data_IF_109150313656
#
_entry.id   IF_109150313656
#
_cell.length_a   1.000
_cell.length_b   1.000
_cell.length_c   1.000
_cell.angle_alpha   90.00
_cell.angle_beta   90.00
_cell.angle_gamma   90.00
#
_symmetry.space_group_name_H-M   'P 1'
#
loop_
_entity.id
_entity.type
_entity.pdbx_description
1 polymer ?
#
# COMPACT_ATOMS: atom_id res chain seq x y z
N UNK A 1 -12.47 -21.73 5.89
CA UNK A 1 -12.37 -21.90 4.46
C UNK A 1 -12.83 -20.88 3.44
N UNK A 2 -12.48 -19.21 3.73
CA UNK A 2 -13.26 -18.05 2.99
C UNK A 2 -12.18 -17.15 2.07
N UNK A 3 -12.61 -17.26 0.87
CA UNK A 3 -12.20 -15.55 -0.17
C UNK A 3 -10.49 -15.60 -0.54
N UNK A 4 -10.64 -17.04 -1.63
CA UNK A 4 -9.78 -17.21 -2.55
C UNK A 4 -9.40 -16.61 -3.59
N UNK A 5 -10.52 -15.83 -4.05
CA UNK A 5 -11.18 -15.73 -5.18
C UNK A 5 -11.00 -14.00 -5.76
N UNK A 6 -10.01 -13.01 -4.88
CA UNK A 6 -9.68 -11.78 -5.76
C UNK A 6 -8.56 -11.27 -5.02
N UNK A 7 -7.50 -11.91 -5.79
CA UNK A 7 -6.29 -11.44 -5.65
C UNK A 7 -5.98 -10.38 -6.51
N UNK A 8 -5.97 -9.30 -5.68
CA UNK A 8 -5.70 -7.95 -6.52
C UNK A 8 -4.16 -7.78 -7.22
N UNK A 9 -3.77 -7.59 -8.48
CA UNK A 9 -2.35 -7.25 -8.79
C UNK A 9 -2.39 -5.94 -9.83
N UNK A 10 -1.45 -5.08 -9.03
CA UNK A 10 -1.05 -3.87 -9.59
C UNK A 10 0.24 -4.45 -10.06
N UNK A 11 0.58 -3.93 -11.31
CA UNK A 11 1.73 -3.42 -12.15
C UNK A 11 2.12 -2.29 -12.16
N UNK A 12 3.42 -1.93 -11.57
CA UNK A 12 4.35 -0.31 -11.50
C UNK A 12 4.87 -0.44 -12.93
N UNK A 13 4.83 0.38 -13.93
CA UNK A 13 5.48 0.39 -15.21
C UNK A 13 5.95 1.77 -15.25
N UNK A 14 7.70 1.35 -15.10
CA UNK A 14 8.26 2.99 -15.77
C UNK A 14 9.89 2.74 -16.92
N UNK A 15 9.82 3.33 -18.16
CA UNK A 15 8.46 3.46 -18.51
C UNK A 15 7.04 2.96 -18.82
N UNK A 16 5.95 3.44 -19.50
CA UNK A 16 5.15 2.59 -20.11
C UNK A 16 5.45 1.07 -21.01
N UNK A 17 5.02 0.18 -20.69
CA UNK A 17 5.47 -1.38 -21.49
C UNK A 17 6.91 -1.74 -20.88
N UNK A 18 7.28 -1.02 -19.53
CA UNK A 18 8.26 -1.82 -18.84
C UNK A 18 7.99 -1.63 -17.45
N UNK A 19 7.61 -3.03 -16.99
CA UNK A 19 7.28 -3.44 -15.64
C UNK A 19 8.24 -3.30 -14.43
N UNK A 20 8.44 -2.41 -13.76
CA UNK A 20 9.90 -2.30 -12.76
C UNK A 20 9.00 -3.34 -11.33
N UNK A 21 7.67 -3.53 -10.96
CA UNK A 21 7.47 -4.11 -9.85
C UNK A 21 6.30 -4.51 -9.92
N UNK A 22 5.41 -5.16 -8.69
CA UNK A 22 3.87 -5.54 -8.45
C UNK A 22 3.68 -5.77 -7.47
N UNK A 23 2.59 -5.25 -7.39
CA UNK A 23 1.81 -5.42 -5.66
C UNK A 23 0.86 -6.21 -5.97
N UNK A 24 0.59 -7.28 -4.51
CA UNK A 24 -0.13 -8.28 -4.58
C UNK A 24 -0.77 -8.35 -3.67
N UNK A 25 -2.56 -8.23 -3.55
CA UNK A 25 -2.94 -8.63 -2.51
C UNK A 25 -3.51 -9.81 -1.97
N UNK A 26 -2.71 -10.32 -1.26
CA UNK A 26 -2.80 -11.78 -0.29
C UNK A 26 -3.93 -11.97 1.13
N UNK A 27 -4.39 -12.99 1.34
CA UNK A 27 -5.52 -13.16 2.07
C UNK A 27 -4.34 -13.20 3.26
N UNK A 28 -4.63 -12.36 4.51
CA UNK A 28 -3.73 -12.89 5.57
C UNK A 28 -4.86 -13.60 6.25
N UNK A 29 -4.55 -13.84 7.85
CA UNK A 29 -5.48 -15.38 8.46
C UNK A 29 -6.40 -13.93 9.31
N UNK A 30 -5.60 -12.74 9.47
CA UNK A 30 -7.07 -11.76 10.41
C UNK A 30 -7.25 -10.57 9.81
N UNK A 31 -6.07 -10.16 8.90
CA UNK A 31 -6.15 -8.11 8.24
C UNK A 31 -5.56 -8.89 6.51
N UNK A 32 -6.15 -7.84 4.95
CA UNK A 32 -5.51 -8.11 4.44
C UNK A 32 -3.80 -7.41 4.43
N UNK A 33 -3.07 -8.70 3.57
CA UNK A 33 -1.75 -8.21 3.29
C UNK A 33 -1.62 -7.68 2.31
N UNK A 34 -0.02 -6.60 1.62
CA UNK A 34 -0.11 -6.31 0.44
C UNK A 34 1.12 -6.44 0.52
N UNK A 35 1.62 -7.29 -0.84
CA UNK A 35 2.98 -7.27 -0.75
C UNK A 35 3.49 -7.01 -2.01
N UNK A 36 4.96 -5.99 -2.05
CA UNK A 36 5.69 -5.34 -2.97
C UNK A 36 6.65 -6.08 -3.66
N UNK A 37 6.42 -6.50 -4.58
CA UNK A 37 7.94 -7.21 -5.40
C UNK A 37 8.66 -6.29 -6.65
N UNK A 38 9.37 -6.52 -6.45
CA UNK A 38 10.44 -6.06 -7.39
C UNK A 38 10.42 -6.85 -9.27
N UNK A 39 11.10 -6.28 -9.89
CA UNK A 39 11.24 -7.54 -11.04
C UNK A 39 11.75 -8.52 -11.31
N UNK A 40 12.37 -9.04 -10.37
CA UNK A 40 12.58 -10.29 -10.22
C UNK A 40 11.97 -11.53 -9.18
N UNK A 41 10.65 -10.90 -9.06
CA UNK A 41 9.66 -10.95 -8.06
C UNK A 41 10.09 -11.77 -6.89
N UNK A 42 11.41 -10.36 -6.34
CA UNK A 42 11.75 -10.58 -4.86
C UNK A 42 10.91 -9.60 -4.22
N UNK A 43 10.21 -10.03 -2.69
CA UNK A 43 9.42 -9.57 -1.78
C UNK A 43 10.29 -8.15 -1.36
N UNK A 44 9.75 -6.85 -1.82
CA UNK A 44 10.69 -5.82 -1.08
C UNK A 44 10.36 -5.25 0.02
N UNK A 45 9.07 -5.56 0.20
CA UNK A 45 8.19 -5.09 1.39
C UNK A 45 6.79 -5.58 1.34
N UNK A 46 6.24 -5.87 2.53
CA UNK A 46 5.00 -6.34 3.16
C UNK A 46 4.27 -5.23 3.70
N UNK A 47 2.77 -4.36 3.07
CA UNK A 47 2.03 -3.64 3.96
C UNK A 47 1.21 -4.86 5.04
N UNK A 48 0.47 -4.15 6.18
CA UNK A 48 -0.08 -4.40 7.44
C UNK A 48 -0.97 -4.02 7.69
N UNK A 49 -1.86 -4.16 7.92
CA UNK A 49 -3.28 -3.47 8.61
C UNK A 49 -2.71 -3.37 10.35
N UNK A 50 -2.70 -2.24 10.68
CA UNK A 50 -2.57 -2.38 12.11
C UNK A 50 -4.41 -2.25 12.98
N UNK A 51 -5.04 -3.00 13.02
CA UNK A 51 -6.12 -2.99 13.37
C UNK A 51 -6.45 -2.68 14.84
N UNK A 52 -6.26 -2.03 15.52
CA UNK A 52 -6.53 -0.91 16.40
C UNK A 52 -6.66 0.52 17.08
N UNK A 53 -6.95 0.94 16.37
CA UNK A 53 -7.99 2.34 15.86
C UNK A 53 -8.97 2.94 15.21
N UNK A 54 -10.05 3.13 16.08
CA UNK A 54 -11.35 3.50 15.73
C UNK A 54 -11.53 4.92 14.98
N UNK A 55 -10.13 5.31 14.30
CA UNK A 55 -10.45 6.34 13.76
C UNK A 55 -9.43 6.06 12.20
N UNK A 56 -8.79 7.15 11.23
CA UNK A 56 -7.96 7.32 10.46
C UNK A 56 -6.67 5.51 10.59
N UNK A 57 -7.02 4.72 9.06
CA UNK A 57 -6.64 3.24 9.08
C UNK A 57 -4.83 3.64 8.88
N UNK A 58 -4.29 3.47 9.89
CA UNK A 58 -2.86 2.89 9.60
C UNK A 58 -2.36 2.10 9.26
N UNK A 59 -1.64 1.78 7.83
CA UNK A 59 -0.93 0.28 7.27
C UNK A 59 0.77 0.32 7.43
N UNK A 60 1.19 -0.12 7.81
CA UNK A 60 3.08 -0.28 8.39
C UNK A 60 2.95 -0.83 7.06
N UNK A 61 4.95 -0.60 6.59
CA UNK A 61 5.26 -0.61 5.69
C UNK A 61 6.42 -1.70 6.28
N UNK A 62 7.01 -2.98 5.77
CA UNK A 62 7.62 -3.63 7.18
C UNK A 62 8.56 -4.16 5.74
N UNK A 63 9.74 -4.17 5.85
CA UNK A 63 10.59 -5.21 5.27
C UNK A 63 11.13 -6.39 6.24
N UNK A 64 12.04 -7.22 5.75
CA UNK A 64 12.65 -8.40 6.20
C UNK A 64 13.57 -7.64 7.46
N UNK A 65 14.16 -6.46 7.81
CA UNK A 65 14.69 -5.73 8.66
C UNK A 65 14.26 -5.15 9.37
N UNK A 66 12.34 -5.04 9.48
CA UNK A 66 11.75 -4.18 9.96
C UNK A 66 10.97 -3.07 9.86
N UNK A 67 10.57 -2.16 10.46
CA UNK A 67 9.40 -0.68 9.58
C UNK A 67 10.61 -0.12 9.15
N UNK A 68 9.78 0.07 7.64
CA UNK A 68 9.72 1.07 6.48
C UNK A 68 9.10 1.72 6.38
N UNK A 69 8.17 2.16 7.07
CA UNK A 69 7.28 3.83 7.09
C UNK A 69 5.38 2.96 6.98
N UNK A 70 4.81 4.57 6.70
CA UNK A 70 3.12 3.54 6.70
C UNK A 70 2.73 4.24 5.84
N UNK A 71 1.30 3.64 5.28
CA UNK A 71 0.27 4.39 4.56
C UNK A 71 -0.62 4.64 5.87
N UNK A 72 -1.40 6.22 5.28
CA UNK A 72 -2.52 6.37 6.00
C UNK A 72 -3.36 6.97 5.57
N UNK A 73 -4.43 6.60 5.71
CA UNK A 73 -5.47 7.34 4.90
C UNK A 73 -6.32 8.04 6.18
N UNK A 74 -6.57 9.20 5.77
CA UNK A 74 -7.08 9.96 6.39
C UNK A 74 -8.71 10.57 6.55
N UNK A 75 -9.60 10.64 6.68
CA UNK A 75 -11.36 10.35 6.78
C UNK A 75 -11.16 11.90 6.81
N UNK A 76 -11.53 12.74 6.19
CA UNK A 76 -11.75 14.00 5.91
C UNK A 76 -13.46 14.10 6.74
N UNK A 77 -12.79 14.67 8.09
CA UNK A 77 -13.60 14.98 8.88
C UNK A 77 -14.68 16.53 9.29
N UNK A 78 -15.67 16.53 8.63
CA UNK A 78 -16.63 17.37 9.07
C UNK A 78 -16.64 19.27 9.69
N UNK A 79 -15.83 19.86 8.23
CA UNK A 79 -15.86 21.12 8.41
C UNK A 79 -16.94 20.75 6.63
N UNK A 80 -17.84 22.05 6.43
CA UNK A 80 -18.83 21.95 5.85
C UNK A 80 -18.26 22.65 4.41
N UNK A 81 -18.39 22.02 3.31
CA UNK A 81 -18.15 22.36 1.58
C UNK A 81 -18.81 22.09 0.95
N UNK A 82 -20.07 22.17 0.23
CA UNK A 82 -21.11 21.14 -1.02
C UNK A 82 -20.49 21.26 -1.69
N UNK A 83 -19.30 20.75 -2.18
CA UNK A 83 -18.83 21.25 -3.76
C UNK A 83 -17.15 20.02 -4.12
N UNK A 84 -17.28 19.11 -3.18
CA UNK A 84 -16.41 17.87 -3.10
C UNK A 84 -16.21 16.61 -2.52
N UNK A 85 -16.85 15.82 -3.32
CA UNK A 85 -17.18 14.66 -2.82
C UNK A 85 -15.73 13.41 -3.11
N UNK A 86 -15.65 12.85 -1.91
CA UNK A 86 -14.76 12.00 -1.40
C UNK A 86 -13.45 11.64 -2.10
N UNK A 87 -12.38 12.65 -1.93
CA UNK A 87 -11.08 12.37 -1.90
C UNK A 87 -10.57 11.81 -0.42
N UNK A 88 -10.30 10.63 -0.50
CA UNK A 88 -9.70 9.77 0.44
C UNK A 88 -8.21 10.36 0.35
N UNK A 89 -7.68 11.24 1.68
CA UNK A 89 -6.33 12.21 1.33
C UNK A 89 -5.54 10.75 2.17
N UNK A 90 -4.73 10.04 1.35
CA UNK A 90 -3.27 9.01 1.47
C UNK A 90 -1.96 9.97 1.32
N UNK A 91 -1.43 9.52 2.96
CA UNK A 91 -0.05 9.91 3.42
C UNK A 91 0.61 8.59 2.97
N UNK A 92 1.88 8.81 2.42
CA UNK A 92 2.82 7.84 2.08
C UNK A 92 4.48 8.34 2.77
N UNK A 93 4.79 7.22 3.44
CA UNK A 93 6.18 7.61 4.22
C UNK A 93 6.93 6.60 4.56
N UNK A 94 8.25 7.06 3.63
CA UNK A 94 9.51 6.00 3.69
C UNK A 94 10.80 6.68 3.99
N UNK A 95 12.03 5.58 3.71
CA UNK A 95 12.99 6.24 4.63
C UNK A 95 13.68 7.13 2.78
N UNK A 96 14.46 7.89 3.19
CA UNK A 96 15.15 8.44 1.81
C UNK A 96 16.15 7.85 1.01
N UNK A 97 16.82 6.74 1.90
CA UNK A 97 17.81 5.78 2.02
C UNK A 97 17.10 4.60 0.46
N UNK A 98 15.66 4.70 0.71
CA UNK A 98 14.90 3.82 -0.23
C UNK A 98 14.96 3.80 -1.86
N UNK A 99 15.28 2.75 -2.47
CA UNK A 99 15.39 2.83 -3.65
C UNK A 99 14.39 3.66 -4.39
N UNK A 100 14.37 3.97 -5.30
CA UNK A 100 13.55 5.17 -5.84
C UNK A 100 12.34 4.02 -6.98
N UNK A 101 12.66 2.94 -7.36
CA UNK A 101 11.95 1.62 -7.94
C UNK A 101 10.79 1.13 -6.48
N UNK A 102 11.20 1.08 -5.78
CA UNK A 102 10.68 0.72 -4.33
C UNK A 102 9.84 1.59 -4.20
N UNK A 103 10.46 2.61 -3.68
CA UNK A 103 9.30 4.10 -3.77
C UNK A 103 8.17 4.10 -4.49
N UNK A 104 8.00 3.81 -6.14
CA UNK A 104 7.57 3.81 -7.27
C UNK A 104 6.67 2.61 -6.89
N UNK A 105 6.88 1.44 -6.70
CA UNK A 105 5.94 0.14 -6.21
C UNK A 105 5.15 0.47 -5.20
N UNK A 106 6.34 1.09 -4.01
CA UNK A 106 4.82 1.89 -2.91
C UNK A 106 3.94 2.23 -3.08
N UNK A 107 3.89 3.82 -3.78
CA UNK A 107 2.94 4.27 -4.23
C UNK A 107 2.48 3.91 -5.04
N UNK A 108 2.27 2.62 -6.09
CA UNK A 108 1.00 2.03 -6.62
C UNK A 108 0.68 1.06 -4.93
N UNK A 109 0.96 0.50 -4.70
CA UNK A 109 0.25 -0.11 -3.25
C UNK A 109 -0.75 0.72 -2.88
N UNK A 110 -0.46 1.79 -2.95
CA UNK A 110 -1.83 2.86 -2.41
C UNK A 110 -3.01 2.78 -3.24
N UNK A 111 -3.18 2.31 -3.87
CA UNK A 111 -4.41 1.83 -5.22
C UNK A 111 -5.12 0.42 -4.56
N UNK A 112 -4.59 -0.40 -3.34
CA UNK A 112 -5.00 -1.69 -2.99
C UNK A 112 -5.68 -1.12 -1.94
N UNK A 113 -5.24 -0.31 -1.39
CA UNK A 113 -5.12 0.00 0.31
C UNK A 113 -6.67 0.93 0.64
#
# INVERSE_FOLDING_TARGET
SCCQCCQVLVEVEAPPGVVIGTVVQQSGACDPLYVGRDNSDQNIFDIVCMMCSCSDKVFEVRDGRGYMGEVRRRWAGILNETLTKDHNNFGVSFPTEMPVIHKAILIGATFLV
#
